data_IF_358576436761
#
_entry.id   IF_358576436761
#
_cell.length_a   1.000
_cell.length_b   1.000
_cell.length_c   1.000
_cell.angle_alpha   90.00
_cell.angle_beta   90.00
_cell.angle_gamma   90.00
#
_symmetry.space_group_name_H-M   'P 1'
#
loop_
_entity.id
_entity.type
_entity.pdbx_description
1 polymer ?
#
# COMPACT_ATOMS: atom_id res chain seq x y z
N UNK A 1 -2.86 -36.86 -22.70
CA UNK A 1 -2.61 -36.67 -21.02
C UNK A 1 -2.76 -35.06 -20.86
N UNK A 2 -3.49 -34.14 -21.07
CA UNK A 2 -3.20 -32.77 -20.44
C UNK A 2 -3.68 -32.25 -19.40
N UNK A 3 -2.43 -31.77 -18.48
CA UNK A 3 -2.85 -31.25 -17.31
C UNK A 3 -1.79 -30.04 -17.44
N UNK A 4 -0.23 -29.94 -18.02
CA UNK A 4 0.81 -29.66 -17.88
C UNK A 4 0.85 -27.96 -18.57
N UNK A 5 -0.62 -27.36 -19.24
CA UNK A 5 -0.51 -26.42 -19.83
C UNK A 5 -1.22 -24.77 -18.99
N UNK A 6 -1.70 -25.44 -17.77
CA UNK A 6 -2.53 -24.18 -17.19
C UNK A 6 -2.24 -23.28 -16.18
N UNK A 7 -1.04 -24.03 -15.60
CA UNK A 7 -0.29 -23.54 -14.01
C UNK A 7 0.57 -22.27 -14.55
N UNK A 8 1.21 -22.40 -16.14
CA UNK A 8 2.30 -21.37 -16.85
C UNK A 8 1.90 -20.43 -16.68
N UNK A 9 0.39 -19.57 -16.68
CA UNK A 9 0.08 -18.42 -17.02
C UNK A 9 -0.68 -17.98 -15.54
N UNK A 10 -0.15 -18.30 -14.61
CA UNK A 10 -1.16 -18.04 -13.09
C UNK A 10 0.29 -17.22 -12.92
N UNK A 11 -0.62 -15.64 -12.83
CA UNK A 11 -0.14 -14.53 -12.04
C UNK A 11 0.62 -15.19 -10.61
N UNK A 12 1.80 -14.48 -10.32
CA UNK A 12 1.99 -15.13 -8.82
C UNK A 12 1.23 -14.45 -7.35
N UNK A 13 1.13 -15.06 -6.44
CA UNK A 13 -0.16 -14.57 -5.46
C UNK A 13 -0.16 -13.49 -5.22
N UNK A 14 1.04 -12.84 -5.06
CA UNK A 14 1.29 -11.71 -4.52
C UNK A 14 0.56 -10.28 -5.45
N UNK A 15 0.28 -10.57 -7.32
CA UNK A 15 0.00 -9.98 -7.83
C UNK A 15 -1.78 -10.27 -8.06
N UNK A 16 -2.29 -11.14 -7.49
CA UNK A 16 -3.41 -11.87 -7.35
C UNK A 16 -3.73 -10.94 -6.07
N UNK A 17 -3.14 -10.93 -4.94
CA UNK A 17 -3.18 -10.13 -4.08
C UNK A 17 -3.30 -8.48 -4.19
N UNK A 18 -2.58 -7.97 -4.93
CA UNK A 18 -2.08 -6.46 -5.46
C UNK A 18 -3.54 -6.19 -6.13
N UNK A 19 -4.39 -6.87 -6.91
CA UNK A 19 -5.33 -6.36 -7.59
C UNK A 19 -6.83 -7.05 -7.35
N UNK A 20 -6.54 -8.04 -5.80
CA UNK A 20 -8.02 -7.81 -4.27
C UNK A 20 -8.28 -6.73 -4.04
N UNK A 21 -9.51 -6.55 -4.48
CA UNK A 21 -10.69 -5.35 -3.12
C UNK A 21 -10.24 -5.83 -1.62
N UNK A 22 -10.71 -7.29 -1.83
CA UNK A 22 -11.00 -7.86 0.00
C UNK A 22 -9.60 -7.65 0.58
N UNK A 23 -8.48 -7.30 0.91
CA UNK A 23 -7.29 -7.42 1.22
C UNK A 23 -7.40 -5.71 1.70
N UNK A 24 -8.36 -4.93 1.10
CA UNK A 24 -7.96 -2.99 1.23
C UNK A 24 -8.39 -3.23 2.53
N UNK A 25 -7.64 -2.35 3.76
CA UNK A 25 -7.61 -1.38 4.53
C UNK A 25 -7.94 -2.61 5.66
N UNK A 26 -6.93 -3.42 5.96
CA UNK A 26 -6.88 -4.43 7.24
C UNK A 26 -6.68 -3.38 8.48
N UNK A 27 -7.77 -3.98 9.52
CA UNK A 27 -7.22 -2.96 10.75
C UNK A 27 -6.34 -2.90 11.56
N UNK A 28 -5.63 -4.31 11.82
CA UNK A 28 -4.09 -4.41 11.99
C UNK A 28 -3.61 -5.29 11.70
N UNK A 29 -2.82 -4.29 10.17
CA UNK A 29 -1.89 -5.18 9.93
C UNK A 29 -0.25 -4.12 9.65
N UNK A 30 0.89 -5.06 8.98
CA UNK A 30 1.98 -4.12 8.45
C UNK A 30 1.97 -3.09 7.74
N UNK A 31 2.50 -2.16 7.41
CA UNK A 31 2.34 -0.65 6.83
C UNK A 31 2.44 -1.16 5.00
N UNK A 32 3.33 -2.32 4.45
CA UNK A 32 2.95 -2.82 3.34
C UNK A 32 1.40 -3.54 3.22
N UNK A 33 1.26 -4.14 4.07
CA UNK A 33 -0.38 -5.03 3.58
C UNK A 33 -0.93 -3.59 3.39
N UNK A 34 -1.62 -2.74 4.01
CA UNK A 34 -1.94 -1.62 3.98
C UNK A 34 -1.90 -0.82 2.72
N UNK A 35 -0.80 -0.50 2.17
CA UNK A 35 -0.23 0.22 1.14
C UNK A 35 -0.50 -0.48 -0.51
N UNK A 36 -0.27 -1.93 -0.19
CA UNK A 36 -0.12 -3.05 -1.68
C UNK A 36 -2.06 -3.95 -1.17
N UNK A 37 -1.67 -4.43 -0.24
CA UNK A 37 -2.45 -5.43 -0.30
C UNK A 37 -2.06 -6.86 -0.12
N UNK A 38 -1.00 -6.91 -0.20
CA UNK A 38 -0.44 -8.44 -0.27
C UNK A 38 -0.09 -8.80 1.02
N UNK A 39 -0.48 -10.09 1.38
CA UNK A 39 -0.38 -10.48 2.25
C UNK A 39 0.75 -11.21 2.93
N UNK A 40 1.46 -12.13 1.97
CA UNK A 40 2.90 -12.55 2.40
C UNK A 40 4.42 -11.46 1.92
N UNK A 41 5.34 -11.53 2.22
CA UNK A 41 6.17 -10.72 1.93
C UNK A 41 7.21 -10.52 3.34
N UNK A 42 8.96 -10.50 2.43
CA UNK A 42 10.12 -10.59 3.37
C UNK A 42 10.27 -8.91 3.18
N UNK A 43 10.94 -8.70 4.67
CA UNK A 43 11.53 -7.24 4.52
C UNK A 43 13.04 -7.12 5.41
N UNK A 44 13.84 -7.09 4.17
CA UNK A 44 15.59 -6.70 4.71
C UNK A 44 15.36 -5.76 5.48
N UNK A 45 15.98 -5.10 6.37
CA UNK A 45 15.74 -3.72 7.43
C UNK A 45 17.35 -3.39 7.86
N UNK A 46 17.99 -2.83 7.71
CA UNK A 46 19.61 -2.33 8.77
C UNK A 46 19.13 -2.73 10.36
N UNK A 47 19.92 -3.95 10.57
CA UNK A 47 20.42 -4.24 11.99
C UNK A 47 20.25 -2.85 13.00
N UNK A 48 20.02 -3.00 14.05
CA UNK A 48 19.86 -2.23 15.01
C UNK A 48 21.18 -1.56 15.24
N UNK A 49 22.07 -1.93 15.12
CA UNK A 49 23.54 -1.12 15.06
C UNK A 49 23.92 -0.38 13.93
N UNK A 50 23.14 -0.39 12.80
CA UNK A 50 23.38 -0.65 11.26
C UNK A 50 23.11 0.73 11.20
N UNK A 51 23.52 1.42 10.12
CA UNK A 51 23.33 2.95 9.53
C UNK A 51 22.24 2.44 8.73
N UNK A 52 20.99 3.37 8.44
CA UNK A 52 20.07 3.69 7.26
C UNK A 52 20.65 3.46 6.24
N UNK A 53 19.77 2.81 5.32
CA UNK A 53 20.32 2.89 3.36
C UNK A 53 19.37 3.83 2.98
N UNK A 54 20.03 4.99 2.89
CA UNK A 54 19.87 6.18 2.41
C UNK A 54 20.14 6.81 0.91
N UNK A 55 21.63 6.63 0.47
CA UNK A 55 22.18 6.78 -0.75
C UNK A 55 21.61 5.90 -1.32
N UNK A 56 21.14 6.83 -2.88
CA UNK A 56 21.21 6.06 -4.17
C UNK A 56 21.50 4.85 -4.32
N UNK A 57 22.97 4.89 -4.34
CA UNK A 57 24.00 3.95 -4.53
C UNK A 57 23.91 2.34 -3.79
N UNK A 58 23.79 2.73 -2.25
CA UNK A 58 23.33 1.47 -1.58
C UNK A 58 22.01 1.24 -1.68
N UNK A 59 21.05 1.71 -1.99
CA UNK A 59 19.46 1.46 -2.81
C UNK A 59 19.55 0.80 -3.84
N UNK A 60 20.09 0.95 -4.87
CA UNK A 60 20.24 0.54 -6.25
C UNK A 60 21.17 -0.92 -6.20
N UNK A 61 21.87 -0.97 -5.18
CA UNK A 61 23.26 -2.18 -5.28
C UNK A 61 22.61 -3.17 -4.46
N UNK A 62 21.25 -2.80 -3.30
CA UNK A 62 20.73 -3.82 -2.56
C UNK A 62 19.85 -4.32 -3.29
N UNK A 63 18.68 -3.24 -4.59
CA UNK A 63 17.66 -3.96 -5.46
C UNK A 63 18.32 -4.63 -6.30
N UNK A 64 19.66 -4.85 -7.08
CA UNK A 64 19.93 -5.65 -8.11
C UNK A 64 20.34 -6.58 -6.90
N UNK A 65 20.89 -6.80 -6.08
CA UNK A 65 21.25 -8.01 -5.03
C UNK A 65 19.57 -8.68 -4.94
N UNK A 66 18.97 -8.28 -4.48
CA UNK A 66 17.32 -8.81 -4.45
C UNK A 66 17.27 -9.38 -5.67
N UNK A 67 17.25 -8.78 -6.89
CA UNK A 67 16.50 -9.21 -8.08
C UNK A 67 17.14 -10.63 -8.66
N UNK A 68 18.45 -10.50 -8.47
CA UNK A 68 19.58 -11.53 -8.84
C UNK A 68 19.08 -12.74 -7.79
N UNK A 69 18.78 -12.56 -6.42
CA UNK A 69 18.53 -13.29 -5.32
C UNK A 69 16.77 -13.75 -5.70
N UNK A 70 16.36 -13.02 -6.28
CA UNK A 70 14.69 -13.80 -6.53
C UNK A 70 14.90 -14.43 -8.16
N UNK A 71 15.48 -14.22 -8.87
CA UNK A 71 16.00 -14.86 -10.06
C UNK A 71 16.44 -16.13 -10.24
N UNK A 72 17.80 -15.77 -9.20
CA UNK A 72 18.20 -17.53 -9.28
C UNK A 72 17.51 -18.31 -8.03
N UNK A 73 16.40 -18.11 -7.18
CA UNK A 73 15.88 -18.97 -6.36
C UNK A 73 14.16 -19.27 -7.03
N UNK A 74 13.71 -18.61 -8.05
CA UNK A 74 12.47 -18.72 -8.04
C UNK A 74 11.32 -17.99 -7.30
N UNK A 75 12.03 -17.77 -6.66
CA UNK A 75 10.88 -17.34 -5.07
C UNK A 75 10.00 -15.90 -5.56
N UNK A 76 8.72 -16.32 -5.65
CA UNK A 76 7.59 -15.42 -5.69
C UNK A 76 7.52 -14.47 -4.49
N UNK A 77 7.50 -14.56 -3.89
CA UNK A 77 7.53 -13.90 -2.19
C UNK A 77 7.96 -12.31 -2.56
N UNK A 78 7.41 -11.35 -2.09
CA UNK A 78 7.62 -10.16 -2.76
C UNK A 78 9.16 -10.18 -1.39
N UNK A 79 9.78 -9.49 -2.36
CA UNK A 79 10.91 -8.82 -1.16
C UNK A 79 10.95 -7.17 -1.22
N UNK A 80 11.21 -7.10 0.06
CA UNK A 80 11.35 -5.09 0.53
C UNK A 80 12.62 -4.89 1.14
N UNK A 81 13.08 -3.97 0.98
CA UNK A 81 14.24 -3.01 1.57
C UNK A 81 13.98 -1.67 2.07
N UNK A 82 14.03 -2.01 3.68
CA UNK A 82 13.46 -0.79 4.14
C UNK A 82 14.98 0.36 3.64
N UNK A 83 14.53 1.41 3.47
CA UNK A 83 15.35 2.65 2.88
C UNK A 83 14.58 3.60 4.16
N UNK A 84 16.00 4.68 3.81
CA UNK A 84 15.72 5.81 4.82
C UNK A 84 15.33 5.32 5.74
N UNK A 85 15.09 6.61 6.97
CA UNK A 85 14.90 6.46 8.46
C UNK A 85 14.13 5.36 8.59
N UNK A 86 14.08 4.13 9.67
CA UNK A 86 13.61 3.27 10.01
C UNK A 86 12.02 4.08 10.50
N UNK A 87 12.00 5.27 11.03
CA UNK A 87 10.68 6.05 11.17
C UNK A 87 9.98 6.60 9.71
N UNK A 88 10.90 6.65 8.73
CA UNK A 88 9.64 7.07 7.99
C UNK A 88 9.30 5.58 7.26
N UNK A 89 9.36 4.64 7.40
CA UNK A 89 8.31 3.58 6.95
C UNK A 89 8.37 3.64 5.03
N UNK A 90 9.73 3.58 4.70
CA UNK A 90 10.05 3.96 3.10
C UNK A 90 10.45 2.45 2.86
N UNK A 91 10.08 2.09 1.67
CA UNK A 91 10.27 0.34 1.48
C UNK A 91 10.67 0.57 -0.19
N UNK A 92 11.63 -0.08 -1.01
CA UNK A 92 11.78 -0.64 -2.00
C UNK A 92 11.69 -2.11 -2.27
N UNK A 93 10.90 -2.18 -2.93
CA UNK A 93 10.33 -3.97 -3.32
C UNK A 93 10.33 -4.35 -4.53
N UNK A 94 10.31 -5.70 -4.98
CA UNK A 94 10.26 -6.52 -5.98
C UNK A 94 10.05 -7.70 -5.67
N UNK A 95 8.96 -8.15 -6.85
CA UNK A 95 8.31 -9.80 -7.14
C UNK A 95 8.94 -10.32 -8.29
N UNK A 96 9.05 -11.01 -8.43
CA UNK A 96 9.34 -11.87 -9.92
C UNK A 96 8.30 -13.08 -10.43
N UNK A 97 7.84 -13.49 -11.20
CA UNK A 97 7.08 -14.64 -11.45
C UNK A 97 7.65 -14.95 -13.00
N UNK A 98 6.71 -15.70 -13.11
CA UNK A 98 6.95 -16.14 -14.96
C UNK A 98 6.56 -15.14 -15.93
N UNK A 99 7.50 -14.82 -16.64
CA UNK A 99 7.48 -13.53 -17.78
C UNK A 99 6.56 -12.43 -17.36
N UNK A 100 6.58 -12.06 -15.66
CA UNK A 100 6.25 -10.67 -14.98
C UNK A 100 7.43 -10.36 -14.04
N UNK A 101 7.62 -9.32 -14.07
CA UNK A 101 7.86 -8.19 -12.71
C UNK A 101 7.45 -7.43 -12.50
N UNK A 102 7.34 -7.36 -11.00
CA UNK A 102 6.59 -5.52 -10.07
C UNK A 102 7.51 -5.48 -9.31
N UNK A 103 8.07 -4.16 -9.51
CA UNK A 103 8.53 -3.10 -8.72
C UNK A 103 7.86 -2.54 -7.93
N UNK A 104 7.61 -2.59 -6.41
CA UNK A 104 7.15 -1.74 -5.92
C UNK A 104 8.06 -0.09 -5.08
N UNK A 105 7.79 0.17 -5.60
CA UNK A 105 7.99 2.12 -5.69
C UNK A 105 7.28 2.82 -4.54
N UNK A 106 7.72 3.57 -3.58
CA UNK A 106 6.69 4.11 -2.71
C UNK A 106 7.87 5.99 -2.88
N UNK A 107 6.72 7.49 -3.43
CA UNK A 107 7.12 8.28 -3.38
C UNK A 107 6.33 8.86 -2.06
N UNK A 108 7.51 9.50 -1.06
CA UNK A 108 6.70 10.03 0.17
C UNK A 108 7.11 11.63 -0.22
N UNK A 109 6.41 12.61 -0.20
CA UNK A 109 6.35 13.66 -0.11
C UNK A 109 5.78 14.61 1.11
N UNK A 110 6.32 15.47 1.37
CA UNK A 110 6.26 16.08 3.04
C UNK A 110 4.99 17.13 3.22
N UNK A 111 4.76 17.48 1.52
CA UNK A 111 3.61 18.64 1.37
C UNK A 111 2.75 17.76 0.07
N UNK A 112 1.57 17.61 0.53
CA UNK A 112 1.03 16.95 -1.07
C UNK A 112 0.33 18.56 -2.08
N UNK A 113 0.63 18.43 -3.11
CA UNK A 113 -0.15 19.34 -3.92
C UNK A 113 -1.40 19.35 -3.89
N UNK A 114 -1.80 20.74 -4.12
CA UNK A 114 -3.13 20.88 -4.16
C UNK A 114 -4.08 20.67 -4.77
N UNK A 115 -3.39 19.75 -6.08
CA UNK A 115 -3.94 19.20 -7.39
C UNK A 115 -4.29 17.26 -7.19
N UNK A 116 -3.61 17.28 -6.07
CA UNK A 116 -3.44 15.89 -5.65
C UNK A 116 -4.25 15.73 -3.98
N UNK A 117 -4.94 16.65 -3.59
CA UNK A 117 -6.22 16.16 -2.46
C UNK A 117 -7.11 15.91 -2.98
N UNK A 118 -7.72 15.92 -3.94
CA UNK A 118 -8.68 14.74 -4.52
C UNK A 118 -8.50 13.97 -5.40
N UNK A 119 -10.08 13.03 -5.15
CA UNK A 119 -10.19 11.82 -5.91
C UNK A 119 -9.92 11.81 -7.38
N UNK A 120 -10.08 13.04 -8.13
CA UNK A 120 -9.99 13.19 -9.61
C UNK A 120 -8.81 13.09 -9.99
N UNK A 121 -7.34 13.77 -9.00
CA UNK A 121 -6.17 14.11 -9.00
C UNK A 121 -5.21 12.67 -8.57
N UNK A 122 -5.82 12.24 -7.76
CA UNK A 122 -5.48 11.16 -7.76
C UNK A 122 -5.36 9.79 -8.90
N UNK A 123 -6.60 10.08 -9.72
CA UNK A 123 -6.88 9.20 -10.62
C UNK A 123 -5.97 9.51 -11.71
N UNK A 124 -5.67 10.89 -11.52
CA UNK A 124 -4.56 11.56 -13.00
C UNK A 124 -3.60 10.92 -12.88
N UNK A 125 -2.98 11.01 -11.95
CA UNK A 125 -1.64 10.18 -11.54
C UNK A 125 -1.69 8.72 -11.62
N UNK A 126 -2.67 8.30 -11.54
CA UNK A 126 -3.11 6.12 -11.79
C UNK A 126 -2.62 6.37 -13.16
N UNK A 127 -3.78 6.92 -13.91
CA UNK A 127 -3.94 6.75 -15.14
C UNK A 127 -2.65 7.02 -16.04
N UNK A 128 -1.98 8.44 -15.27
CA UNK A 128 -1.10 8.68 -15.93
C UNK A 128 0.62 7.77 -16.25
N UNK A 129 0.08 6.54 -14.95
CA UNK A 129 1.75 5.67 -14.09
C UNK A 129 1.37 4.54 -15.42
N UNK A 130 -0.22 3.94 -15.23
CA UNK A 130 -0.22 2.96 -16.18
C UNK A 130 0.01 3.05 -17.53
N UNK A 131 0.35 4.10 -18.52
CA UNK A 131 0.49 4.49 -19.22
C UNK A 131 -0.19 3.43 -20.51
N UNK A 132 -2.01 3.52 -20.22
CA UNK A 132 -2.40 2.26 -20.90
C UNK A 132 -2.96 3.39 -22.14
N UNK A 133 -2.88 2.63 -23.59
CA UNK A 133 -2.97 3.41 -24.72
C UNK A 133 -4.05 2.28 -24.98
N UNK A 134 -4.65 1.78 -24.33
CA UNK A 134 -6.51 0.80 -24.71
C UNK A 134 -7.41 2.03 -24.86
N UNK A 135 -8.60 1.64 -25.78
CA UNK A 135 -9.25 2.30 -25.83
C UNK A 135 -10.57 1.72 -26.16
N UNK A 136 -11.14 1.33 -25.30
CA UNK A 136 -11.79 2.06 -24.19
C UNK A 136 -10.69 1.98 -23.05
N UNK A 137 -10.29 2.60 -22.23
CA UNK A 137 -9.37 2.12 -21.14
C UNK A 137 -10.31 1.11 -19.84
N UNK A 138 -9.36 0.33 -19.63
CA UNK A 138 -10.20 -0.57 -18.53
C UNK A 138 -10.57 0.17 -17.39
N UNK A 139 -11.68 -0.49 -16.83
CA UNK A 139 -12.22 0.13 -15.30
C UNK A 139 -11.44 0.22 -14.64
N UNK A 140 -11.15 0.78 -14.09
CA UNK A 140 -10.90 1.55 -12.28
C UNK A 140 -11.44 1.18 -11.19
N UNK A 141 -10.71 0.61 -10.52
CA UNK A 141 -11.68 0.24 -9.42
C UNK A 141 -11.06 0.87 -7.78
N UNK A 142 -12.02 1.59 -7.38
CA UNK A 142 -11.52 2.91 -6.11
C UNK A 142 -12.00 2.33 -4.67
N UNK A 143 -11.31 2.59 -3.91
CA UNK A 143 -11.84 2.00 -2.90
C UNK A 143 -10.80 3.30 -1.70
N UNK A 144 -11.66 4.05 -0.64
CA UNK A 144 -11.72 5.28 0.21
C UNK A 144 -12.13 5.05 1.05
N UNK A 145 -11.24 5.04 2.23
CA UNK A 145 -11.18 4.68 3.45
C UNK A 145 -10.94 6.41 4.69
N UNK A 146 -11.96 6.76 5.01
CA UNK A 146 -11.82 8.08 6.25
C UNK A 146 -11.57 7.14 7.67
N UNK A 147 -10.49 7.52 8.61
CA UNK A 147 -10.42 6.88 9.35
C UNK A 147 -10.42 8.58 10.61
N UNK A 148 -11.21 8.27 11.28
CA UNK A 148 -11.00 9.70 12.30
C UNK A 148 -10.78 8.94 13.49
N UNK A 149 -10.30 9.83 14.25
CA UNK A 149 -9.79 9.50 15.61
C UNK A 149 -10.68 10.65 16.60
N UNK A 150 -11.45 9.92 17.47
CA UNK A 150 -12.65 11.02 17.96
C UNK A 150 -11.58 11.00 19.32
N UNK A 151 -11.24 12.14 19.85
CA UNK A 151 -10.81 11.93 21.32
C UNK A 151 -12.07 12.95 22.13
N UNK A 152 -11.86 12.27 23.00
CA UNK A 152 -12.97 12.60 24.20
C UNK A 152 -14.72 12.27 23.44
N UNK A 153 -14.85 11.26 22.63
CA UNK A 153 -16.07 11.19 22.07
C UNK A 153 -17.03 11.20 22.94
N UNK A 154 -16.86 10.68 24.45
CA UNK A 154 -18.35 10.37 25.38
C UNK A 154 -18.47 11.92 25.78
N UNK A 155 -18.08 13.12 25.58
CA UNK A 155 -18.26 14.29 26.18
C UNK A 155 -19.15 15.50 24.66
N UNK A 156 -19.29 14.26 23.87
CA UNK A 156 -19.94 15.20 22.72
C UNK A 156 -21.19 14.69 22.58
N UNK A 157 -21.89 15.46 22.31
CA UNK A 157 -23.30 15.71 22.38
C UNK A 157 -23.85 14.94 20.64
N UNK A 158 -23.45 13.85 20.60
CA UNK A 158 -23.89 13.04 19.14
C UNK A 158 -25.29 13.94 18.28
N UNK A 159 -25.53 14.09 17.66
CA UNK A 159 -26.84 14.31 16.89
C UNK A 159 -27.50 12.75 16.34
N UNK A 160 -26.92 11.75 16.89
CA UNK A 160 -27.07 10.74 16.45
C UNK A 160 -26.91 9.50 17.28
N UNK A 161 -27.30 8.60 18.17
CA UNK A 161 -26.94 7.90 19.00
C UNK A 161 -25.47 6.94 18.77
N UNK A 162 -24.14 6.92 19.34
CA UNK A 162 -23.27 6.54 18.58
C UNK A 162 -23.62 4.56 18.34
N UNK A 163 -23.62 3.73 17.33
CA UNK A 163 -23.48 2.47 17.46
C UNK A 163 -22.81 1.83 18.34
N UNK A 164 -23.79 1.42 19.83
CA UNK A 164 -23.40 0.55 20.21
C UNK A 164 -23.51 1.10 21.87
N UNK A 165 -23.94 2.16 22.26
CA UNK A 165 -23.47 2.38 24.26
C UNK A 165 -25.39 3.64 24.25
N UNK A 166 -25.57 2.69 25.47
CA UNK A 166 -26.33 2.95 26.23
C UNK A 166 -25.75 3.99 27.10
N UNK A 167 -26.26 5.52 27.40
CA UNK A 167 -26.85 6.44 28.40
C UNK A 167 -25.58 6.95 29.17
N UNK A 168 -25.36 7.98 29.34
CA UNK A 168 -24.72 9.03 30.02
C UNK A 168 -24.20 10.41 29.55
N UNK A 169 -24.90 11.87 30.22
CA UNK A 169 -24.90 12.68 29.40
C UNK A 169 -23.64 13.77 30.02
N UNK A 170 -23.45 15.20 29.53
CA UNK A 170 -23.41 16.23 30.64
C UNK A 170 -21.76 16.66 29.76
N UNK A 171 -22.15 17.59 28.62
CA UNK A 171 -21.23 18.73 28.65
C UNK A 171 -19.70 19.03 27.63
N UNK A 172 -19.17 19.29 26.34
CA UNK A 172 -18.51 20.31 26.31
C UNK A 172 -17.15 20.27 26.51
N UNK A 173 -16.26 19.84 24.83
CA UNK A 173 -15.60 20.90 23.91
C UNK A 173 -14.45 20.23 22.63
N UNK A 174 -14.46 20.64 21.79
CA UNK A 174 -13.70 20.38 20.48
C UNK A 174 -13.00 18.91 20.21
N UNK A 175 -13.24 18.75 18.55
CA UNK A 175 -13.22 17.53 17.86
C UNK A 175 -11.66 18.23 17.51
N UNK A 176 -10.68 17.08 17.39
CA UNK A 176 -9.66 17.50 16.83
C UNK A 176 -9.96 16.21 15.24
N UNK A 177 -9.99 17.44 14.18
CA UNK A 177 -10.57 16.86 13.09
C UNK A 177 -9.98 16.31 11.89
N UNK A 178 -8.38 16.10 12.26
CA UNK A 178 -7.50 15.59 10.82
C UNK A 178 -7.50 14.21 10.89
N UNK A 179 -8.57 13.79 9.42
CA UNK A 179 -8.97 12.18 9.22
C UNK A 179 -7.58 11.90 8.48
N UNK A 180 -7.21 10.75 8.97
CA UNK A 180 -6.18 9.97 8.09
C UNK A 180 -6.74 9.23 6.92
N UNK A 181 -6.27 9.84 5.72
CA UNK A 181 -7.21 9.34 4.37
C UNK A 181 -5.97 8.11 3.60
N UNK A 182 -7.34 7.56 3.30
CA UNK A 182 -6.51 6.25 2.41
C UNK A 182 -6.85 6.06 1.35
N UNK A 183 -6.62 6.08 0.00
CA UNK A 183 -7.10 5.41 -0.96
C UNK A 183 -6.23 4.30 -1.83
N UNK A 184 -7.17 3.45 -2.08
CA UNK A 184 -6.37 1.80 -2.94
C UNK A 184 -6.81 2.26 -4.62
N UNK A 185 -6.32 2.48 -5.74
CA UNK A 185 -6.74 2.24 -6.84
C UNK A 185 -6.23 1.47 -7.81
N UNK A 186 -7.17 0.20 -8.29
CA UNK A 186 -6.57 -0.74 -9.29
C UNK A 186 -7.21 -0.91 -10.37
N UNK A 187 -6.38 -1.53 -11.08
CA UNK A 187 -7.10 -1.81 -12.66
C UNK A 187 -7.81 -3.58 -12.51
N UNK A 188 -9.05 -4.05 -13.12
CA UNK A 188 -9.51 -4.94 -13.21
C UNK A 188 -8.99 -5.53 -14.24
#
# INVERSE_FOLDING_TARGET
>A
MGKDKLEEDSFPLAMQDLLCMNNDFPPRAHCLVRWYGIREFVVITPGTNCEAIISESKCNLLHSSVSIALANSGCQVPMFVQIQQKWRRVYAGECQGPGVRTDFEMVHLRKVPSQYNHLSGLLDIFKAKIGCNLSPLPPINIAIRFTYILQDWQQHAWPQQPPGTRYMGGFRNTLSERPTQWACLKTS
#
